data_IF_862847482832
#
_entry.id   IF_862847482832
#
_cell.length_a   1.000
_cell.length_b   1.000
_cell.length_c   1.000
_cell.angle_alpha   90.00
_cell.angle_beta   90.00
_cell.angle_gamma   90.00
#
_symmetry.space_group_name_H-M   'P 1'
#
loop_
_entity.id
_entity.type
_entity.pdbx_description
1 polymer ?
#
# COMPACT_ATOMS: atom_id res chain seq x y z
N UNK A 1 2.65 6.93 -17.82
CA UNK A 1 4.03 7.07 -17.36
C UNK A 1 4.55 6.33 -17.97
N UNK A 2 5.75 6.04 -17.67
CA UNK A 2 7.02 4.66 -17.52
C UNK A 2 7.79 4.27 -16.51
N UNK A 3 7.73 2.95 -16.55
CA UNK A 3 7.91 2.61 -15.25
C UNK A 3 9.73 2.48 -14.99
N UNK A 4 10.06 2.98 -13.93
CA UNK A 4 11.75 2.35 -14.15
C UNK A 4 12.10 1.02 -13.79
N UNK A 5 12.65 0.08 -14.79
CA UNK A 5 12.58 -1.41 -15.34
C UNK A 5 14.01 -1.92 -14.44
N UNK A 6 14.80 -0.89 -14.33
CA UNK A 6 16.43 -1.00 -13.77
C UNK A 6 16.37 -1.62 -12.27
N UNK A 7 17.01 -3.16 -12.08
CA UNK A 7 16.56 -3.40 -11.12
C UNK A 7 17.85 -2.93 -9.81
N UNK A 8 17.60 -2.91 -9.08
CA UNK A 8 18.16 -1.83 -7.78
C UNK A 8 17.85 -2.31 -6.61
N UNK A 9 18.99 -2.85 -5.68
CA UNK A 9 18.80 -3.58 -4.55
C UNK A 9 18.38 -4.24 -4.37
N UNK A 10 18.46 -4.38 -3.16
CA UNK A 10 17.49 -5.84 -2.61
C UNK A 10 16.56 -5.70 -1.86
N UNK A 11 15.57 -5.98 -1.84
CA UNK A 11 14.21 -6.29 -1.26
C UNK A 11 14.23 -7.24 -0.63
N UNK A 12 13.82 -7.22 0.96
CA UNK A 12 13.38 -8.20 1.77
C UNK A 12 12.02 -7.85 2.16
N UNK A 13 11.07 -8.85 2.80
CA UNK A 13 9.54 -7.92 3.14
C UNK A 13 9.65 -9.35 4.06
N UNK A 14 8.80 -8.33 5.11
CA UNK A 14 8.14 -9.11 6.26
C UNK A 14 6.77 -8.07 6.70
N UNK A 15 5.56 -9.71 6.79
CA UNK A 15 4.26 -9.15 6.80
C UNK A 15 3.78 -9.52 7.99
N UNK A 16 3.01 -8.49 8.46
CA UNK A 16 2.42 -8.92 9.80
C UNK A 16 0.97 -8.49 9.69
N UNK A 17 0.10 -9.93 9.93
CA UNK A 17 -1.30 -9.52 9.91
C UNK A 17 -1.69 -9.44 11.00
N UNK A 18 -2.46 -7.96 11.01
CA UNK A 18 -3.41 -7.20 12.80
C UNK A 18 -4.37 -7.69 12.25
N UNK A 19 -4.96 -7.02 13.72
CA UNK A 19 -5.80 -5.87 13.45
C UNK A 19 -7.42 -7.09 13.37
N UNK A 20 -8.48 -6.99 13.94
CA UNK A 20 -10.18 -7.93 13.05
C UNK A 20 -10.37 -8.09 12.32
N UNK A 21 -9.69 -7.10 11.38
CA UNK A 21 -10.25 -7.83 9.55
C UNK A 21 -9.22 -7.83 8.94
N UNK A 22 -8.13 -7.94 9.71
CA UNK A 22 -6.81 -9.07 8.95
C UNK A 22 -6.17 -8.27 8.43
N UNK A 23 -5.95 -7.12 8.31
CA UNK A 23 -4.89 -6.02 7.69
C UNK A 23 -3.52 -6.33 7.45
N UNK A 24 -2.92 -6.33 6.78
CA UNK A 24 -1.47 -6.66 6.39
C UNK A 24 -0.86 -5.73 6.28
N UNK A 25 0.16 -5.56 7.47
CA UNK A 25 1.08 -4.33 7.44
C UNK A 25 2.63 -5.00 6.87
N UNK A 26 3.15 -4.38 6.09
CA UNK A 26 4.70 -5.01 5.23
C UNK A 26 5.30 -4.19 5.73
N UNK A 27 6.81 -4.68 6.07
CA UNK A 27 8.13 -4.15 6.42
C UNK A 27 9.24 -4.28 4.97
N UNK A 28 9.28 -3.21 3.98
CA UNK A 28 10.23 -3.64 3.00
C UNK A 28 11.33 -2.98 3.60
N UNK A 29 12.49 -4.13 3.43
CA UNK A 29 13.41 -3.81 4.03
C UNK A 29 14.58 -3.64 2.65
N UNK A 30 15.39 -2.90 3.06
CA UNK A 30 17.10 -2.62 1.81
C UNK A 30 17.94 -2.98 3.15
N UNK A 31 18.91 -3.11 2.68
CA UNK A 31 20.90 -2.98 3.24
C UNK A 31 20.58 -2.20 4.60
N UNK A 32 20.19 -0.85 4.49
CA UNK A 32 20.22 -0.38 5.60
C UNK A 32 18.76 0.24 6.21
N UNK A 33 18.22 0.40 5.63
CA UNK A 33 16.77 1.19 5.69
C UNK A 33 15.19 0.06 5.46
N UNK A 34 14.32 0.89 6.11
CA UNK A 34 12.77 0.06 5.99
C UNK A 34 12.28 0.99 5.51
N UNK A 35 11.01 0.75 5.24
CA UNK A 35 10.04 1.45 5.04
C UNK A 35 8.63 0.61 5.64
N UNK A 36 7.88 1.03 6.49
CA UNK A 36 6.49 0.55 6.88
C UNK A 36 5.28 1.35 5.89
N UNK A 37 4.93 0.17 5.65
CA UNK A 37 3.70 -0.13 4.12
C UNK A 37 2.11 -0.25 5.23
N UNK A 38 0.99 0.65 4.74
CA UNK A 38 -0.18 -0.06 5.57
C UNK A 38 0.18 -0.37 7.18
N UNK A 39 0.50 0.26 8.15
CA UNK A 39 0.32 0.49 9.20
C UNK A 39 -0.70 0.04 10.09
N UNK A 40 -1.68 -1.12 10.11
CA UNK A 40 -2.99 -1.34 9.95
C UNK A 40 -3.35 -1.12 11.87
N UNK A 41 -2.72 -1.63 12.73
CA UNK A 41 -3.59 -1.55 14.42
C UNK A 41 -2.00 -1.47 15.05
N UNK A 42 -2.58 -1.22 16.22
CA UNK A 42 -1.62 -1.15 17.32
C UNK A 42 -0.32 -0.54 16.97
N UNK A 43 -0.47 0.44 15.93
CA UNK A 43 0.97 0.97 16.06
C UNK A 43 2.45 1.27 16.83
N UNK A 44 2.34 0.79 18.43
CA UNK A 44 3.60 0.72 19.10
C UNK A 44 3.72 -0.77 19.28
N UNK A 45 2.87 -1.52 18.89
CA UNK A 45 3.09 -3.03 19.08
C UNK A 45 4.24 -3.40 17.45
N UNK A 46 3.11 -2.92 16.36
CA UNK A 46 3.62 -3.14 15.19
C UNK A 46 5.54 -2.70 15.31
N UNK A 47 5.59 -1.41 15.82
CA UNK A 47 6.67 -0.37 16.10
C UNK A 47 8.02 -1.61 16.86
N UNK A 48 7.28 -2.30 17.90
CA UNK A 48 8.42 -3.34 18.78
C UNK A 48 8.55 -4.54 18.19
N UNK A 49 7.84 -5.18 16.93
CA UNK A 49 7.40 -6.41 15.99
C UNK A 49 8.65 -6.08 14.89
N UNK A 50 8.51 -4.50 14.69
CA UNK A 50 9.61 -3.79 13.19
C UNK A 50 11.07 -4.07 14.29
N UNK A 51 11.19 -3.59 14.93
CA UNK A 51 12.43 -3.40 15.80
C UNK A 51 13.00 -5.09 15.94
N UNK A 52 11.88 -5.94 16.54
CA UNK A 52 12.51 -7.62 16.46
C UNK A 52 12.71 -8.13 15.21
N UNK A 53 11.97 -8.03 13.96
CA UNK A 53 12.49 -8.28 12.88
C UNK A 53 13.44 -7.50 11.75
N UNK A 54 13.65 -6.59 12.12
CA UNK A 54 14.55 -5.52 11.29
C UNK A 54 15.38 -4.87 12.16
N UNK A 55 15.85 -5.86 13.04
CA UNK A 55 16.74 -4.72 13.76
C UNK A 55 18.26 -4.18 13.09
N UNK A 56 18.89 -2.86 13.64
CA UNK A 56 19.87 -1.95 12.97
C UNK A 56 18.97 -1.09 12.24
N UNK A 57 17.78 -1.36 11.25
CA UNK A 57 17.74 -0.69 10.51
C UNK A 57 16.83 0.56 10.83
N UNK A 58 17.29 1.67 10.27
CA UNK A 58 16.36 2.91 10.24
C UNK A 58 15.17 2.79 9.18
N UNK A 59 13.84 3.47 10.21
CA UNK A 59 12.68 3.40 9.51
C UNK A 59 12.81 5.09 8.50
N UNK A 60 12.56 5.29 7.27
CA UNK A 60 12.83 5.63 6.57
C UNK A 60 11.53 6.67 5.92
N UNK A 61 10.19 5.97 6.15
CA UNK A 61 8.73 6.61 5.74
C UNK A 61 8.06 5.54 6.43
N UNK A 62 7.11 5.68 6.81
CA UNK A 62 5.39 4.79 6.94
C UNK A 62 5.07 5.65 5.62
N UNK A 63 4.32 4.59 5.07
CA UNK A 63 3.74 4.62 3.41
C UNK A 63 2.21 4.24 4.02
N UNK A 64 1.44 5.39 3.49
CA UNK A 64 0.05 4.54 3.46
C UNK A 64 -0.67 3.92 2.01
N UNK A 65 -0.77 2.79 1.51
CA UNK A 65 -1.32 2.64 0.11
C UNK A 65 -2.81 3.15 -0.18
N UNK A 66 -3.49 3.58 0.85
CA UNK A 66 -5.06 4.23 0.59
C UNK A 66 -5.55 5.04 2.56
N UNK A 67 -6.40 5.44 2.49
CA UNK A 67 -6.86 6.01 3.38
C UNK A 67 -7.54 5.31 4.24
N UNK A 68 -8.60 4.12 4.26
CA UNK A 68 -9.29 3.93 5.29
C UNK A 68 -8.46 3.23 6.55
N UNK A 69 -9.43 3.56 7.37
CA UNK A 69 -9.44 3.02 8.71
C UNK A 69 -7.88 1.89 9.55
N UNK A 70 -8.20 1.02 8.61
CA UNK A 70 -7.92 -0.33 8.95
C UNK A 70 -6.25 -0.61 8.29
N UNK A 71 -5.73 0.47 7.16
CA UNK A 71 -4.38 0.91 6.45
C UNK A 71 -3.82 1.50 7.57
N UNK A 72 -4.11 3.16 7.62
CA UNK A 72 -3.65 3.76 9.00
C UNK A 72 -3.94 3.94 10.04
N UNK A 73 -4.82 3.10 10.48
CA UNK A 73 -5.17 3.29 12.03
C UNK A 73 -4.07 3.07 13.29
N UNK A 74 -2.71 2.51 12.93
CA UNK A 74 -1.25 2.16 13.69
C UNK A 74 -0.39 3.51 13.35
N UNK A 75 -0.46 4.40 12.60
CA UNK A 75 0.37 5.34 12.15
C UNK A 75 0.52 6.19 13.50
N UNK A 76 -0.18 6.68 14.03
CA UNK A 76 -0.33 7.85 15.14
C UNK A 76 0.66 7.25 16.48
N UNK A 77 0.20 5.79 16.43
CA UNK A 77 0.68 4.92 17.84
C UNK A 77 2.29 4.81 17.08
N UNK A 78 2.90 4.30 15.85
CA UNK A 78 3.82 3.82 15.09
C UNK A 78 4.90 4.85 15.23
N UNK A 79 4.51 6.20 14.80
CA UNK A 79 5.17 7.62 14.99
C UNK A 79 5.68 7.90 16.56
N UNK A 80 4.77 7.94 17.69
CA UNK A 80 5.35 7.70 18.59
C UNK A 80 6.02 7.01 19.04
N UNK A 81 6.36 6.18 18.87
CA UNK A 81 7.14 4.56 19.23
C UNK A 81 8.29 4.89 18.30
N UNK A 82 8.64 5.51 17.52
CA UNK A 82 9.64 5.21 16.22
C UNK A 82 10.13 7.13 16.66
N UNK A 83 9.33 7.98 16.89
CA UNK A 83 10.00 9.47 16.31
C UNK A 83 9.01 10.42 15.36
N UNK A 84 8.79 11.48 15.67
CA UNK A 84 8.20 12.65 14.91
C UNK A 84 9.18 12.68 13.78
N UNK A 85 10.63 12.45 13.74
CA UNK A 85 10.90 12.08 12.18
C UNK A 85 11.11 11.76 11.15
N UNK A 86 10.11 10.40 11.71
CA UNK A 86 9.38 9.56 10.81
C UNK A 86 8.70 9.80 9.54
N UNK A 87 8.85 10.33 8.24
CA UNK A 87 7.55 11.09 7.81
C UNK A 87 6.73 9.88 7.51
N UNK A 88 5.55 10.61 7.30
CA UNK A 88 4.38 9.96 6.87
C UNK A 88 3.92 10.53 5.90
N UNK A 89 3.44 9.26 4.90
CA UNK A 89 3.61 9.84 3.41
C UNK A 89 2.02 8.85 2.61
N UNK A 90 1.13 9.95 1.92
CA UNK A 90 0.18 9.31 1.95
C UNK A 90 -0.42 10.43 0.45
N UNK A 91 -1.39 9.48 -0.51
CA UNK A 91 -2.04 10.56 -1.53
C UNK A 91 -2.56 11.27 -1.50
N UNK A 92 -2.59 12.40 -1.82
CA UNK A 92 -3.38 13.47 -1.42
C UNK A 92 -5.05 13.40 -1.37
N UNK A 93 -5.65 13.38 -1.76
CA UNK A 93 -6.98 12.14 -1.84
C UNK A 93 -7.29 11.53 -1.21
N UNK A 94 -6.74 10.50 -0.78
CA UNK A 94 -6.83 9.75 0.46
C UNK A 94 -6.08 10.51 1.90
N UNK A 95 -5.56 11.41 1.93
CA UNK A 95 -5.19 12.46 3.10
C UNK A 95 -6.66 13.03 3.66
N UNK A 96 -7.23 13.28 2.48
CA UNK A 96 -8.45 14.28 3.18
C UNK A 96 -9.21 13.63 3.13
N UNK A 97 -9.42 11.80 2.95
CA UNK A 97 -10.53 11.21 3.83
C UNK A 97 -10.63 10.54 5.03
N UNK A 98 -9.13 10.37 5.90
CA UNK A 98 -8.61 9.56 6.68
C UNK A 98 -9.67 10.00 8.04
N UNK A 99 -10.13 11.19 8.07
CA UNK A 99 -11.01 11.40 8.92
C UNK A 99 -12.12 10.65 9.19
N UNK A 100 -12.92 10.99 7.79
CA UNK A 100 -14.14 10.15 7.57
C UNK A 100 -14.36 8.74 7.94
N UNK A 101 -13.12 7.77 7.58
CA UNK A 101 -12.79 6.58 6.95
C UNK A 101 -12.78 6.12 8.16
N UNK A 102 -12.03 7.26 9.95
CA UNK A 102 -11.93 6.29 10.87
C UNK A 102 -13.42 6.66 11.63
N UNK A 103 -14.17 7.40 11.44
CA UNK A 103 -15.70 7.59 11.37
C UNK A 103 -16.66 6.45 11.54
N UNK A 104 -16.42 6.07 10.09
CA UNK A 104 -17.03 5.14 9.43
C UNK A 104 -16.91 3.70 9.78
N UNK A 105 -15.24 3.56 9.80
CA UNK A 105 -15.16 2.15 11.13
C UNK A 105 -15.43 2.38 12.38
N UNK A 106 -15.67 2.93 13.38
CA UNK A 106 -16.37 3.29 13.94
C UNK A 106 -18.09 3.33 14.60
N UNK A 107 -18.67 3.51 13.23
CA UNK A 107 -19.72 3.73 13.17
C UNK A 107 -20.38 2.53 12.75
N UNK A 108 -19.84 1.64 11.80
CA UNK A 108 -19.74 0.47 11.13
C UNK A 108 -19.74 -0.70 12.06
N UNK A 109 -18.37 -0.59 13.05
CA UNK A 109 -17.78 -1.73 13.27
C UNK A 109 -17.58 -1.51 14.72
N UNK A 110 -17.62 -0.42 15.35
CA UNK A 110 -16.96 -0.34 16.93
C UNK A 110 -16.01 -0.24 16.90
N UNK A 111 -14.73 0.26 15.72
CA UNK A 111 -13.40 -0.01 16.37
C UNK A 111 -13.06 1.58 16.24
N UNK A 112 -12.81 2.33 17.41
CA UNK A 112 -11.78 3.28 16.97
C UNK A 112 -9.97 3.16 16.90
N UNK A 113 -10.20 3.95 15.98
CA UNK A 113 -8.39 4.45 15.40
C UNK A 113 -8.20 6.15 15.97
N UNK A 114 -6.75 6.10 16.08
CA UNK A 114 -6.80 7.45 16.40
C UNK A 114 -6.45 7.98 14.74
N UNK A 115 -6.54 9.48 14.68
CA UNK A 115 -6.31 10.12 13.49
C UNK A 115 -5.17 10.43 13.05
N UNK A 116 -4.26 9.52 11.96
CA UNK A 116 -3.03 9.99 11.67
C UNK A 116 -2.58 11.67 12.19
N UNK A 117 -1.26 11.89 11.97
CA UNK A 117 -0.75 13.20 12.11
C UNK A 117 -1.17 13.81 10.67
N UNK A 118 -1.14 14.93 10.05
CA UNK A 118 -0.98 15.48 8.88
C UNK A 118 0.40 14.66 7.99
N UNK A 119 0.47 14.07 6.71
CA UNK A 119 1.03 13.75 6.14
C UNK A 119 2.35 14.87 6.09
N UNK A 120 3.75 14.48 5.59
CA UNK A 120 4.52 14.80 5.81
C UNK A 120 5.12 15.09 4.35
N UNK A 121 4.46 14.33 3.12
CA UNK A 121 4.57 14.41 1.98
C UNK A 121 3.34 13.72 1.24
N UNK A 122 2.82 14.49 0.44
CA UNK A 122 1.45 13.52 -0.47
C UNK A 122 2.05 12.82 -1.97
N UNK A 123 1.84 11.74 -1.76
CA UNK A 123 2.18 11.40 -2.61
C UNK A 123 1.43 11.08 -3.99
N UNK A 124 2.09 11.44 -5.47
CA UNK A 124 1.12 11.40 -6.60
C UNK A 124 2.13 10.26 -7.73
N UNK A 125 1.43 9.88 -9.03
CA UNK A 125 1.67 9.35 -9.77
C UNK A 125 2.83 9.90 -10.56
N UNK A 126 3.67 8.79 -10.73
CA UNK A 126 4.82 9.03 -10.97
C UNK A 126 6.36 9.11 -10.12
N UNK A 127 5.61 9.54 -8.70
CA UNK A 127 6.81 9.74 -7.81
C UNK A 127 7.48 8.72 -7.18
N UNK A 128 8.39 8.95 -6.91
CA UNK A 128 9.73 8.10 -5.95
C UNK A 128 10.02 8.08 -4.26
N UNK A 129 9.94 6.71 -3.84
CA UNK A 129 10.23 7.00 -2.64
C UNK A 129 11.65 5.94 -2.44
N UNK A 130 12.64 6.82 -2.26
CA UNK A 130 13.88 5.54 -2.15
C UNK A 130 14.00 5.70 -0.56
N UNK A 131 14.94 4.37 -0.38
CA UNK A 131 15.44 4.32 0.52
C UNK A 131 16.15 3.06 0.58
N UNK A 132 17.39 3.65 1.05
CA UNK A 132 18.82 2.35 1.22
C UNK A 132 19.17 2.21 -0.38
N UNK A 133 19.32 1.51 -0.88
CA UNK A 133 19.61 0.96 -2.11
C UNK A 133 18.32 0.24 -3.52
N UNK A 134 16.94 1.06 -2.99
CA UNK A 134 16.10 0.33 -3.17
C UNK A 134 14.58 1.75 -3.47
N UNK A 135 14.17 1.53 -4.43
CA UNK A 135 13.24 2.52 -5.24
C UNK A 135 11.87 1.74 -4.96
N UNK A 136 10.74 2.83 -4.52
CA UNK A 136 9.24 2.60 -4.47
C UNK A 136 8.74 3.36 -5.62
N UNK A 137 8.62 3.04 -6.49
CA UNK A 137 7.67 3.70 -7.65
C UNK A 137 6.05 3.87 -7.52
N UNK A 138 5.28 5.13 -7.48
CA UNK A 138 4.73 5.13 -7.03
C UNK A 138 3.21 5.13 -8.34
N UNK A 139 2.36 4.27 -8.57
CA UNK A 139 1.45 4.06 -9.83
C UNK A 139 0.02 4.54 -8.76
N UNK A 140 -0.94 5.52 -9.25
CA UNK A 140 -2.09 5.70 -8.71
C UNK A 140 -3.41 4.64 -9.77
N UNK A 141 -3.87 4.53 -8.44
CA UNK A 141 -5.28 3.59 -8.60
C UNK A 141 -6.41 3.61 -8.00
N UNK A 142 -7.16 4.76 -8.32
CA UNK A 142 -8.25 5.13 -8.21
C UNK A 142 -9.41 4.56 -7.83
N UNK A 143 -10.53 3.92 -7.31
CA UNK A 143 -11.50 3.15 -7.34
C UNK A 143 -12.12 2.80 -6.23
N UNK A 144 -10.94 1.83 -5.54
CA UNK A 144 -11.53 1.46 -3.95
C UNK A 144 -11.48 2.77 -3.39
N UNK A 145 -10.42 3.42 -3.31
CA UNK A 145 -10.67 5.04 -3.06
C UNK A 145 -10.09 6.38 -3.44
N UNK A 146 -10.48 7.00 -3.47
CA UNK A 146 -10.41 8.45 -4.54
C UNK A 146 -8.30 8.00 -4.86
N UNK A 147 -7.95 8.23 -4.08
CA UNK A 147 -6.59 8.54 -3.82
C UNK A 147 -5.61 6.77 -3.80
N UNK A 148 -6.15 6.06 -3.68
CA UNK A 148 -5.36 4.58 -3.84
C UNK A 148 -4.32 4.77 -5.03
N UNK A 149 -3.29 4.12 -3.89
CA UNK A 149 -2.08 3.97 -5.34
C UNK A 149 -1.29 2.63 -4.99
N UNK A 150 -0.66 2.35 -5.80
CA UNK A 150 0.60 0.87 -6.21
C UNK A 150 1.77 1.37 -6.05
N UNK A 151 2.58 0.68 -5.04
CA UNK A 151 3.83 0.90 -4.82
C UNK A 151 4.49 -0.57 -5.58
N UNK A 152 5.47 -0.19 -6.57
CA UNK A 152 5.94 -0.84 -7.66
C UNK A 152 7.55 -0.43 -7.27
N UNK A 153 7.98 -1.77 -6.58
CA UNK A 153 9.48 -1.60 -7.16
C UNK A 153 9.99 -2.86 -8.17
N UNK A 154 11.28 -2.76 -8.57
CA UNK A 154 12.15 -3.40 -9.42
C UNK A 154 13.20 -3.69 -8.86
N UNK A 155 13.22 -5.03 -7.90
CA UNK A 155 14.70 -5.17 -6.97
C UNK A 155 15.48 -6.03 -7.50
N UNK A 156 16.89 -6.13 -7.46
CA UNK A 156 17.53 -7.59 -7.86
C UNK A 156 17.01 -8.61 -7.82
N UNK A 157 15.89 -8.85 -6.06
CA UNK A 157 15.67 -9.88 -5.61
C UNK A 157 14.22 -10.40 -6.25
N UNK A 158 13.65 -9.62 -7.21
CA UNK A 158 12.35 -9.56 -8.19
C UNK A 158 11.61 -8.72 -8.04
N UNK A 159 10.59 -8.39 -8.99
CA UNK A 159 9.32 -7.38 -9.36
C UNK A 159 8.50 -7.66 -8.06
N UNK A 160 7.95 -6.75 -7.34
CA UNK A 160 7.29 -6.85 -6.38
C UNK A 160 5.77 -5.18 -6.09
N UNK A 161 4.89 -5.57 -5.88
CA UNK A 161 4.18 -4.26 -6.00
C UNK A 161 3.14 -4.41 -4.60
N UNK A 162 2.99 -3.15 -3.47
CA UNK A 162 2.41 -3.44 -2.65
C UNK A 162 0.72 -3.02 -3.43
N UNK A 163 -0.17 -3.69 -3.19
CA UNK A 163 -1.14 -3.08 -4.26
C UNK A 163 -2.33 -2.37 -3.37
N UNK A 164 -2.25 -2.59 -1.91
CA UNK A 164 -3.23 -2.34 -1.04
C UNK A 164 -4.32 -2.90 -1.47
N UNK A 165 -5.65 -2.62 -1.67
CA UNK A 165 -6.84 -2.84 -1.64
C UNK A 165 -7.20 -2.69 -3.44
N UNK A 166 -6.75 -2.37 -4.24
CA UNK A 166 -6.36 -2.28 -5.52
C UNK A 166 -7.34 -3.42 -6.22
N UNK A 167 -6.16 -4.69 -6.01
CA UNK A 167 -6.14 -5.69 -6.60
C UNK A 167 -6.39 -7.31 -5.33
N UNK A 168 -7.22 -7.90 -5.69
CA UNK A 168 -6.86 -9.22 -5.01
C UNK A 168 -7.38 -10.29 -5.74
N UNK A 169 -6.57 -11.48 -5.30
CA UNK A 169 -6.81 -12.77 -6.73
C UNK A 169 -8.40 -13.01 -7.41
N UNK A 170 -8.61 -12.89 -8.40
CA UNK A 170 -9.31 -12.64 -9.29
C UNK A 170 -10.53 -11.66 -9.11
N UNK A 171 -10.19 -10.49 -8.43
CA UNK A 171 -11.55 -9.48 -7.80
C UNK A 171 -10.93 -8.43 -8.14
N UNK A 172 -11.10 -7.66 -6.91
CA UNK A 172 -11.14 -6.21 -6.93
C UNK A 172 -11.84 -5.43 -5.38
N UNK A 173 -10.79 -4.60 -4.81
CA UNK A 173 -11.36 -4.23 -3.78
C UNK A 173 -12.50 -3.14 -3.57
N UNK A 174 -13.64 -3.13 -2.97
CA UNK A 174 -14.68 -2.81 -2.73
C UNK A 174 -14.96 -1.73 -3.15
N UNK A 175 -16.09 -0.85 -4.00
CA UNK A 175 -16.27 0.69 -4.29
C UNK A 175 -17.73 1.33 -4.19
N UNK A 176 -18.03 0.84 -2.77
CA UNK A 176 -19.42 1.09 -2.44
C UNK A 176 -19.47 1.72 -1.15
N UNK A 177 -18.08 2.30 -0.71
CA UNK A 177 -17.79 3.31 0.10
C UNK A 177 -17.79 4.44 -0.43
N UNK A 178 -17.73 5.13 0.19
CA UNK A 178 -17.37 7.15 -0.28
C UNK A 178 -16.64 7.31 -0.70
N UNK A 179 -16.67 7.63 -1.72
CA UNK A 179 -15.29 7.76 -3.27
C UNK A 179 -14.88 6.67 -4.32
N UNK A 180 -15.63 5.62 -3.55
CA UNK A 180 -15.68 4.40 -4.41
C UNK A 180 -16.21 5.11 -5.76
N UNK A 181 -15.77 3.96 -6.89
CA UNK A 181 -16.15 3.92 -8.09
C UNK A 181 -15.16 2.73 -8.98
N UNK A 182 -16.42 1.71 -9.18
CA UNK A 182 -16.23 0.61 -9.94
C UNK A 182 -15.70 0.80 -11.24
N UNK A 183 -15.71 1.91 -12.08
CA UNK A 183 -15.09 2.28 -13.31
C UNK A 183 -13.84 2.66 -13.04
N UNK A 184 -13.36 3.28 -12.01
CA UNK A 184 -12.02 3.50 -11.47
C UNK A 184 -11.33 2.52 -11.27
N UNK A 185 -11.75 1.81 -10.59
CA UNK A 185 -11.16 0.30 -10.01
C UNK A 185 -10.66 -0.39 -11.43
N UNK A 186 -11.76 -0.68 -12.19
CA UNK A 186 -11.40 -1.50 -13.72
C UNK A 186 -10.38 -0.77 -14.32
N UNK A 187 -10.40 0.64 -14.46
CA UNK A 187 -9.35 1.25 -15.56
C UNK A 187 -8.10 0.92 -14.68
N UNK A 188 -7.97 1.01 -12.94
CA UNK A 188 -6.91 0.87 -12.62
C UNK A 188 -6.15 -0.73 -12.76
N UNK A 189 -6.90 -1.38 -12.42
CA UNK A 189 -6.74 -3.06 -13.15
C UNK A 189 -6.10 -2.99 -14.36
N UNK A 190 -6.72 -2.52 -15.22
CA UNK A 190 -6.40 -2.66 -17.03
C UNK A 190 -4.90 -2.25 -16.85
N UNK A 191 -4.47 -0.27 -16.61
CA UNK A 191 -3.34 0.02 -16.33
C UNK A 191 -2.27 -0.41 -15.44
N UNK A 192 -2.35 -1.18 -14.21
CA UNK A 192 -1.50 -1.84 -13.69
C UNK A 192 -1.13 -3.28 -14.26
N UNK A 193 -2.52 -3.84 -14.97
CA UNK A 193 -1.92 -5.26 -15.70
C UNK A 193 -1.31 -5.45 -17.26
N UNK A 194 -1.28 -3.23 -17.39
CA UNK A 194 -0.47 -2.89 -18.72
C UNK A 194 1.14 -3.15 -18.05
N UNK A 195 1.12 -2.01 -17.04
CA UNK A 195 2.65 -1.36 -16.89
C UNK A 195 3.22 -2.05 -16.21
N UNK A 196 2.64 -3.21 -15.27
CA UNK A 196 3.73 -4.03 -14.38
C UNK A 196 3.99 -5.41 -15.36
N UNK A 197 5.58 -6.02 -14.83
CA UNK A 197 5.70 -6.80 -15.50
C UNK A 197 5.12 -8.43 -15.08
N UNK A 198 4.73 -9.13 -15.58
CA UNK A 198 4.07 -10.41 -15.55
C UNK A 198 4.19 -10.89 -14.34
N UNK A 199 5.85 -11.60 -14.43
CA UNK A 199 6.37 -11.69 -12.66
C UNK A 199 6.15 -11.25 -11.41
N UNK A 200 5.42 -9.68 -11.46
CA UNK A 200 5.27 -9.34 -10.53
C UNK A 200 4.43 -9.59 -9.15
N UNK A 201 4.93 -10.15 -8.27
CA UNK A 201 4.38 -10.79 -6.72
C UNK A 201 4.09 -9.23 -6.11
N UNK A 202 2.69 -9.29 -6.17
CA UNK A 202 1.26 -8.74 -5.97
C UNK A 202 1.27 -8.84 -4.02
N UNK A 203 1.26 -7.84 -3.75
CA UNK A 203 1.31 -8.01 -2.01
C UNK A 203 -0.08 -6.96 -1.69
N UNK A 204 -0.94 -7.77 -0.97
CA UNK A 204 -2.40 -7.35 -0.96
C UNK A 204 -2.39 -6.78 0.33
N UNK A 205 -3.55 -5.83 0.95
CA UNK A 205 -3.94 -5.44 2.07
C UNK A 205 -4.41 -6.47 2.74
N UNK A 206 -4.89 -7.30 2.27
CA UNK A 206 -5.86 -8.76 3.18
C UNK A 206 -5.82 -9.90 2.55
N UNK A 207 -5.51 -11.11 3.07
CA UNK A 207 -5.40 -12.17 2.78
C UNK A 207 -3.90 -12.69 1.69
N UNK A 208 -4.08 -13.68 1.00
CA UNK A 208 -2.65 -14.30 0.40
C UNK A 208 -2.47 -13.83 -0.82
N UNK A 209 -1.17 -13.35 -1.53
CA UNK A 209 -0.54 -12.69 -2.56
C UNK A 209 -1.38 -13.27 -3.81
N UNK A 210 -0.87 -12.40 -4.99
CA UNK A 210 -1.14 -12.96 -6.06
C UNK A 210 0.16 -12.58 -7.04
N UNK A 211 -0.10 -12.61 -8.30
CA UNK A 211 1.27 -12.15 -9.39
C UNK A 211 0.00 -11.73 -10.67
N UNK A 212 0.62 -10.96 -10.96
CA UNK A 212 0.34 -9.93 -12.42
C UNK A 212 0.14 -11.27 -13.42
N UNK A 213 0.75 -12.05 -13.81
CA UNK A 213 0.62 -13.34 -14.58
C UNK A 213 -0.79 -13.63 -14.23
N UNK A 214 -0.56 -14.16 -12.81
CA UNK A 214 -1.98 -15.00 -12.39
C UNK A 214 -3.33 -14.13 -12.83
N UNK A 215 -3.50 -12.77 -12.69
CA UNK A 215 -4.41 -11.84 -12.68
C UNK A 215 -4.65 -11.81 -14.32
N UNK A 216 -3.65 -11.62 -15.01
CA UNK A 216 -4.29 -11.62 -16.92
C UNK A 216 -5.01 -12.54 -16.72
N UNK A 217 -4.82 -14.21 -16.53
CA UNK A 217 -5.53 -15.20 -16.94
C UNK A 217 -6.05 -15.11 -16.42
N UNK A 218 -6.90 -15.31 -15.33
CA UNK A 218 -8.32 -15.22 -14.30
C UNK A 218 -8.86 -14.19 -13.75
N UNK A 219 -8.43 -13.03 -13.77
CA UNK A 219 -9.31 -11.70 -13.50
C UNK A 219 -9.77 -11.44 -14.59
N UNK A 220 -11.59 -11.59 -14.44
CA UNK A 220 -12.06 -10.60 -15.50
C UNK A 220 -11.74 -9.50 -15.28
N UNK A 221 -11.85 -8.27 -14.10
CA UNK A 221 -12.12 -7.35 -13.90
C UNK A 221 -10.54 -6.57 -14.53
N UNK A 222 -9.58 -6.54 -14.57
CA UNK A 222 -8.12 -6.86 -14.82
C UNK A 222 -8.08 -6.84 -16.29
N UNK A 223 -8.98 -7.78 -16.96
CA UNK A 223 -8.84 -8.37 -18.05
C UNK A 223 -9.93 -7.43 -18.71
N UNK A 224 -10.59 -6.91 -18.22
CA UNK A 224 -12.12 -5.76 -19.04
C UNK A 224 -11.27 -4.55 -18.89
N UNK A 225 -10.35 -3.95 -17.94
CA UNK A 225 -9.99 -2.87 -17.80
C UNK A 225 -8.58 -2.56 -18.82
N UNK A 226 -7.97 -3.61 -19.40
CA UNK A 226 -7.05 -3.96 -20.40
C UNK A 226 -7.68 -3.79 -21.88
N UNK A 227 -8.84 -4.01 -22.09
CA UNK A 227 -9.39 -3.69 -23.33
C UNK A 227 -9.60 -1.75 -23.66
N UNK A 228 -9.85 -0.94 -22.47
CA UNK A 228 -9.89 0.25 -22.25
C UNK A 228 -8.52 0.63 -22.10
N UNK A 229 -7.23 0.40 -21.92
CA UNK A 229 -6.01 0.94 -21.63
C UNK A 229 -5.46 0.93 -23.01
N UNK A 230 -5.56 0.37 -24.10
CA UNK A 230 -4.87 -0.37 -25.01
C UNK A 230 -5.00 1.54 -25.86
#
# INVERSE_FOLDING_TARGET
>A
MTLDMNRKGSLAIHCVTNGPIQTNTYFAVSDDEVVVIDPAWEGERLAEVLADRCPGKRVAAIICTHGHADHIGGVAGMRRALGSDVPFLISEADSEIMGRAIEDMREMWGFDHELPPAPDRLLNEGDVVAFGDVELQVVATPGHTPGGIVLFCAAATGNVAFVGDTLFPGAHGRTDLEGGSEKQIIDSLGKIGALLPADTLCLIGHNDTTTIERELESNLFMRRGLRHYR
#
